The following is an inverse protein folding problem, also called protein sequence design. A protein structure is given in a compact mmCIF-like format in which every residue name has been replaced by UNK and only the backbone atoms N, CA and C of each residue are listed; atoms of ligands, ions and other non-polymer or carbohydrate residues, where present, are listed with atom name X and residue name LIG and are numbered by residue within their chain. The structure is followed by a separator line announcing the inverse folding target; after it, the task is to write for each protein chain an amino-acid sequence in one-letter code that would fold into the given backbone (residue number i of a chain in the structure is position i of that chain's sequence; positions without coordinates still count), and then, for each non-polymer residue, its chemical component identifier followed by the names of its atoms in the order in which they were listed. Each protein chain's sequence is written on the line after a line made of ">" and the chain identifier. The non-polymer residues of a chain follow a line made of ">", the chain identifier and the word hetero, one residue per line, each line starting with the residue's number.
data_IF_616669674796
#
_entry.id   IF_616669674796
#
_cell.length_a   1.000
_cell.length_b   1.000
_cell.length_c   1.000
_cell.angle_alpha   90.00
_cell.angle_beta   90.00
_cell.angle_gamma   90.00
#
_symmetry.space_group_name_H-M   'P 1'
#
loop_
_entity.id
_entity.type
_entity.pdbx_description
1 polymer ?
#
# COMPACT_ATOMS: atom_id res chain seq x y z
N UNK A 1 -16.89 10.50 -4.69
CA UNK A 1 -16.08 10.05 -5.67
C UNK A 1 -14.84 8.35 -5.27
N UNK A 2 -15.02 7.65 -5.70
CA UNK A 2 -14.36 6.63 -5.28
C UNK A 2 -12.32 6.68 -4.71
N UNK A 3 -12.41 7.47 -6.12
CA UNK A 3 -10.58 7.80 -6.23
C UNK A 3 -10.25 8.11 -5.06
N UNK A 4 -10.69 9.45 -4.44
CA UNK A 4 -10.03 9.89 -3.28
C UNK A 4 -10.18 8.80 -2.26
N UNK A 5 -10.65 8.22 -1.96
CA UNK A 5 -10.68 6.69 -0.44
C UNK A 5 -9.84 5.72 -0.93
N UNK A 6 -9.93 5.34 -2.75
CA UNK A 6 -8.67 4.61 -3.03
C UNK A 6 -7.43 5.39 -2.57
N UNK A 7 -6.98 6.43 -2.64
CA UNK A 7 -6.12 6.92 -2.62
C UNK A 7 -5.27 6.87 -0.95
N UNK A 8 -6.77 7.14 -0.10
CA UNK A 8 -5.95 6.86 1.27
C UNK A 8 -6.13 5.48 1.71
N UNK A 9 -6.96 4.82 1.27
CA UNK A 9 -6.19 3.59 1.30
C UNK A 9 -5.32 3.17 0.81
N UNK A 10 -4.73 3.58 0.11
CA UNK A 10 -3.69 3.16 -0.59
C UNK A 10 -2.23 3.43 0.39
N UNK A 11 -2.80 4.47 0.67
CA UNK A 11 -1.67 5.19 1.36
C UNK A 11 -1.40 4.86 2.85
N UNK A 12 -1.93 4.28 3.41
CA UNK A 12 -2.49 3.65 4.85
C UNK A 12 -1.97 2.42 4.57
N UNK A 13 -2.10 1.10 3.79
CA UNK A 13 -1.30 0.38 3.24
C UNK A 13 -0.02 0.62 2.92
N UNK A 14 0.29 1.78 2.48
CA UNK A 14 2.00 2.30 2.23
C UNK A 14 2.46 2.23 3.72
N UNK A 15 1.93 2.84 3.80
CA UNK A 15 2.58 3.19 5.63
C UNK A 15 2.59 2.13 6.60
N UNK A 16 2.03 1.03 6.43
CA UNK A 16 1.78 0.08 6.86
C UNK A 16 2.82 -1.11 6.91
N UNK A 17 3.13 -0.98 5.35
CA UNK A 17 4.23 -1.77 4.90
C UNK A 17 5.52 -1.13 4.75
N UNK A 18 5.68 0.26 5.11
CA UNK A 18 7.20 0.61 5.62
C UNK A 18 7.61 0.81 7.16
N UNK A 19 6.70 0.07 7.68
CA UNK A 19 6.46 0.37 9.33
C UNK A 19 7.19 -1.11 9.49
N UNK A 20 6.36 -2.36 8.68
CA UNK A 20 6.86 -3.40 8.46
C UNK A 20 7.96 -3.97 7.89
N UNK A 21 8.18 -3.70 6.93
CA UNK A 21 9.26 -3.54 6.20
C UNK A 21 10.34 -2.28 5.75
N UNK A 22 10.92 -2.00 7.20
CA UNK A 22 11.50 -0.82 7.10
C UNK A 22 12.66 -1.04 5.79
N UNK A 23 13.29 -1.78 6.04
CA UNK A 23 15.02 -2.54 5.35
C UNK A 23 14.32 -2.69 3.82
N UNK A 24 13.19 -3.10 3.62
CA UNK A 24 12.81 -3.02 2.11
C UNK A 24 13.27 -1.51 1.36
N UNK A 25 13.54 -1.65 0.29
CA UNK A 25 13.44 -0.71 -0.56
C UNK A 25 12.50 -0.51 -0.93
N UNK A 26 12.06 1.16 -1.55
CA UNK A 26 11.10 1.62 -1.72
C UNK A 26 10.17 0.80 -2.47
N UNK A 27 10.69 0.38 -3.76
CA UNK A 27 10.08 -0.28 -4.56
C UNK A 27 9.72 -1.54 -4.44
N UNK A 28 10.12 -2.02 -3.81
CA UNK A 28 9.87 -3.04 -3.35
C UNK A 28 8.45 -3.17 -1.75
N UNK A 29 8.50 -1.83 -0.95
CA UNK A 29 7.70 -1.74 -0.55
C UNK A 29 5.72 -1.09 -1.18
N UNK A 30 6.48 -0.38 -2.09
CA UNK A 30 5.55 -0.10 -2.97
C UNK A 30 4.75 -1.47 -3.67
N UNK A 31 5.34 -2.35 -4.14
CA UNK A 31 4.84 -3.43 -4.89
C UNK A 31 4.22 -4.34 -3.73
N UNK A 32 4.39 -4.45 -2.45
CA UNK A 32 3.73 -5.27 -1.56
C UNK A 32 2.36 -4.68 -1.55
N UNK A 33 2.34 -3.00 -1.11
CA UNK A 33 1.06 -2.20 -0.84
C UNK A 33 0.43 -2.54 -1.72
N UNK A 34 0.94 -2.57 -3.17
CA UNK A 34 -0.38 -2.61 -4.29
C UNK A 34 -0.81 -3.91 -4.08
N UNK A 35 -0.19 -4.87 -3.81
CA UNK A 35 -0.58 -6.50 -3.79
C UNK A 35 -1.60 -6.46 -2.54
N UNK A 36 -1.36 -5.80 -1.38
CA UNK A 36 -2.48 -6.07 -0.42
C UNK A 36 -3.19 -4.85 -0.82
N UNK A 37 -3.51 -4.10 -1.67
CA UNK A 37 -4.84 -3.10 -2.07
C UNK A 37 -5.40 -4.04 -2.90
N UNK A 38 -5.04 -4.87 -4.19
CA UNK A 38 -5.71 -5.61 -4.65
C UNK A 38 -6.41 -6.60 -4.25
N UNK A 39 -6.11 -7.37 -3.13
CA UNK A 39 -6.35 -8.27 -2.73
C UNK A 39 -7.76 -7.90 -1.86
N UNK A 40 -7.49 -6.55 -1.42
CA UNK A 40 -8.30 -5.49 -0.56
C UNK A 40 -9.87 -5.59 -1.69
N UNK A 41 -9.46 -5.55 -3.03
CA UNK A 41 -10.30 -5.13 -4.00
C UNK A 41 -11.51 -6.28 -4.24
N UNK A 42 -10.61 -7.02 -4.29
CA UNK A 42 -11.39 -8.30 -4.40
C UNK A 42 -12.55 -8.72 -3.55
#
# INVERSE_FOLDING_TARGET
>A
MSCLQNELILESLFEEVQEAFPYLSEDKQIEIAKKRFEDLAE
#
